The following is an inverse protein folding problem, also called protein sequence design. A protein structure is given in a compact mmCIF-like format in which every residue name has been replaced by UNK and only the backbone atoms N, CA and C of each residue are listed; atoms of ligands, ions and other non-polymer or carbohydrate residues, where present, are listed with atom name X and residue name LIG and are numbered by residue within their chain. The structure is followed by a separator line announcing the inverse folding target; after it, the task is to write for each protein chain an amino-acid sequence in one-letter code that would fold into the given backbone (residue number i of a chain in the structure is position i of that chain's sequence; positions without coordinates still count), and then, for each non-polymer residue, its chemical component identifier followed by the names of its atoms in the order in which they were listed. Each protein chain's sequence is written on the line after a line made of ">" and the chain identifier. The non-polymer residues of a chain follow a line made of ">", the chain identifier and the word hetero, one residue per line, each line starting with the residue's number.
data_IF_072457648896
#
_entry.id   IF_072457648896
#
_cell.length_a   1.000
_cell.length_b   1.000
_cell.length_c   1.000
_cell.angle_alpha   90.00
_cell.angle_beta   90.00
_cell.angle_gamma   90.00
#
_symmetry.space_group_name_H-M   'P 1'
#
loop_
_entity.id
_entity.type
_entity.pdbx_description
1 polymer ?
#
# COMPACT_ATOMS: atom_id res chain seq x y z
N UNK A 1 -1.27 -17.18 -5.83
CA UNK A 1 -1.61 -15.62 -5.89
C UNK A 1 -3.24 -15.40 -5.83
N UNK A 2 -3.45 -14.42 -5.06
CA UNK A 2 -4.98 -14.08 -4.76
C UNK A 2 -5.10 -12.63 -5.55
N UNK A 3 -6.47 -12.42 -5.85
CA UNK A 3 -6.58 -10.80 -6.62
C UNK A 3 -7.24 -10.06 -5.56
N UNK A 4 -7.03 -9.08 -5.24
CA UNK A 4 -7.98 -8.13 -5.18
C UNK A 4 -8.44 -6.84 -5.29
N UNK A 5 -9.05 -6.49 -5.95
CA UNK A 5 -9.07 -5.25 -6.44
C UNK A 5 -9.53 -3.80 -5.02
N UNK A 6 -8.68 -3.21 -4.73
CA UNK A 6 -8.46 -2.41 -3.40
C UNK A 6 -9.57 -0.73 -4.08
N UNK A 7 -10.90 -1.17 -4.43
CA UNK A 7 -11.60 -0.29 -5.01
C UNK A 7 -12.60 0.62 -3.48
N UNK A 8 -12.14 1.07 -2.13
CA UNK A 8 -12.83 1.34 -1.13
C UNK A 8 -13.29 2.92 -1.61
N UNK A 9 -12.71 3.76 -2.28
CA UNK A 9 -13.27 4.62 -2.91
C UNK A 9 -14.33 4.82 -4.21
N UNK A 10 -15.45 5.53 -3.57
CA UNK A 10 -16.46 5.26 -4.78
C UNK A 10 -16.19 5.80 -5.97
N UNK A 11 -15.87 7.10 -5.73
CA UNK A 11 -15.03 7.97 -6.87
C UNK A 11 -14.26 7.01 -7.84
N UNK A 12 -13.59 6.31 -7.17
CA UNK A 12 -12.13 5.53 -8.47
C UNK A 12 -13.17 3.96 -8.45
N UNK A 13 -13.96 3.58 -7.77
CA UNK A 13 -15.05 2.68 -8.40
C UNK A 13 -15.48 2.46 -10.04
N UNK A 14 -14.67 1.46 -10.63
CA UNK A 14 -14.78 1.44 -11.84
C UNK A 14 -14.61 0.38 -12.39
N UNK A 15 -15.84 -0.70 -12.67
CA UNK A 15 -15.78 -2.31 -13.24
C UNK A 15 -15.09 -2.45 -14.48
N UNK A 16 -14.99 -1.58 -15.83
CA UNK A 16 -14.62 -1.78 -16.81
C UNK A 16 -12.55 -1.82 -16.45
N UNK A 17 -12.35 -0.59 -15.69
CA UNK A 17 -11.02 -0.48 -15.20
C UNK A 17 -10.73 -2.10 -14.99
N UNK A 18 -11.49 -2.12 -13.60
CA UNK A 18 -10.64 -3.26 -13.13
C UNK A 18 -11.12 -4.43 -13.85
N UNK A 19 -11.69 -4.71 -14.88
CA UNK A 19 -11.31 -5.62 -15.72
C UNK A 19 -10.78 -5.79 -17.30
N UNK A 20 -10.12 -4.42 -17.41
CA UNK A 20 -9.45 -4.35 -18.36
C UNK A 20 -7.81 -4.58 -17.44
N UNK A 21 -7.61 -4.49 -16.48
CA UNK A 21 -6.30 -4.77 -15.61
C UNK A 21 -6.58 -6.09 -15.42
N UNK A 22 -7.52 -7.13 -15.58
CA UNK A 22 -7.37 -8.66 -15.38
C UNK A 22 -7.10 -9.10 -16.71
N UNK A 23 -8.21 -8.17 -17.69
CA UNK A 23 -7.07 -8.84 -19.37
C UNK A 23 -5.74 -8.75 -19.56
N UNK A 24 -5.11 -7.80 -19.20
CA UNK A 24 -3.72 -7.32 -18.70
C UNK A 24 -3.03 -8.46 -18.50
N UNK A 25 -3.29 -8.61 -17.03
CA UNK A 25 -2.64 -10.00 -16.43
C UNK A 25 -2.84 -10.75 -16.98
N UNK A 26 -3.99 -11.78 -17.70
CA UNK A 26 -3.88 -12.49 -18.12
C UNK A 26 -2.87 -12.90 -19.65
N UNK A 27 -3.05 -11.58 -20.20
CA UNK A 27 -2.11 -11.58 -21.38
C UNK A 27 -0.93 -11.24 -21.37
N UNK A 28 -0.67 -11.13 -19.58
CA UNK A 28 0.93 -11.41 -19.24
C UNK A 28 0.98 -12.54 -18.80
N UNK A 29 0.38 -13.89 -19.12
CA UNK A 29 0.89 -15.09 -18.39
C UNK A 29 0.05 -14.84 -16.60
N UNK A 30 -0.26 -13.78 -15.93
CA UNK A 30 -0.09 -13.75 -14.52
C UNK A 30 -1.64 -14.33 -14.38
N UNK A 31 -1.42 -15.23 -14.08
CA UNK A 31 -3.00 -16.01 -13.40
C UNK A 31 -3.03 -15.88 -11.65
N UNK A 32 -4.32 -16.12 -11.54
CA UNK A 32 -4.51 -16.00 -9.69
C UNK A 32 -5.28 -16.73 -9.38
N UNK A 33 -4.81 -18.00 -8.20
CA UNK A 33 -5.79 -18.89 -7.54
C UNK A 33 -7.19 -18.64 -7.20
N UNK A 34 -7.16 -17.56 -6.32
CA UNK A 34 -8.34 -16.98 -6.00
C UNK A 34 -8.34 -15.70 -6.01
N UNK A 35 -10.24 -15.72 -6.18
CA UNK A 35 -10.58 -14.07 -6.66
C UNK A 35 -11.69 -13.95 -7.78
N UNK A 36 -11.39 -12.61 -8.10
CA UNK A 36 -11.42 -11.75 -8.08
C UNK A 36 -12.10 -10.74 -6.71
N UNK A 37 -11.60 -10.89 -5.55
CA UNK A 37 -11.93 -10.15 -4.19
C UNK A 37 -12.33 -8.66 -4.60
N UNK A 38 -13.55 -7.78 -3.77
CA UNK A 38 -13.67 -6.61 -4.15
C UNK A 38 -13.64 -6.01 -2.63
N UNK A 39 -12.88 -5.09 -2.48
CA UNK A 39 -12.95 -4.00 -1.22
C UNK A 39 -14.05 -3.52 -1.01
N UNK A 40 -14.53 -3.12 -1.54
CA UNK A 40 -15.87 -2.20 -1.86
C UNK A 40 -17.16 -3.16 -1.36
N UNK A 41 -17.00 -4.49 -1.30
CA UNK A 41 -17.86 -5.63 -0.69
C UNK A 41 -17.27 -6.34 0.61
N UNK A 42 -16.62 -5.47 1.15
CA UNK A 42 -16.33 -5.91 2.52
C UNK A 42 -16.17 -4.91 3.54
N UNK A 43 -17.15 -4.06 3.26
CA UNK A 43 -16.90 -2.87 4.60
C UNK A 43 -17.56 -4.03 5.82
N UNK A 44 -18.04 -4.82 6.00
CA UNK A 44 -18.48 -5.52 7.20
C UNK A 44 -17.04 -6.06 7.92
N UNK A 45 -16.19 -6.68 7.58
CA UNK A 45 -15.35 -7.22 7.99
C UNK A 45 -14.34 -5.74 8.46
N UNK A 46 -14.55 -4.69 7.51
CA UNK A 46 -13.25 -3.45 8.16
C UNK A 46 -14.47 -2.70 9.25
N UNK A 47 -15.47 -3.40 9.32
CA UNK A 47 -16.59 -2.78 10.45
C UNK A 47 -16.42 -3.48 11.78
N UNK A 48 -16.46 -4.76 11.60
CA UNK A 48 -15.94 -5.55 12.89
C UNK A 48 -14.41 -5.16 13.17
N UNK A 49 -13.65 -5.06 12.36
CA UNK A 49 -12.35 -5.05 13.03
C UNK A 49 -12.36 -3.37 14.17
N UNK A 50 -12.83 -2.76 13.17
CA UNK A 50 -13.44 -1.09 14.13
C UNK A 50 -13.77 -1.19 15.08
N UNK A 51 -14.76 -2.17 15.38
CA UNK A 51 -15.23 -2.47 16.52
C UNK A 51 -14.75 -3.18 17.48
N UNK A 52 -13.81 -3.97 17.08
CA UNK A 52 -12.77 -4.37 17.76
C UNK A 52 -11.66 -3.64 18.69
N UNK A 53 -11.24 -2.80 17.90
CA UNK A 53 -10.07 -1.80 17.98
C UNK A 53 -11.07 -0.55 19.40
N UNK A 54 -12.05 -0.29 18.83
CA UNK A 54 -12.81 0.94 19.66
C UNK A 54 -13.36 -0.16 20.81
N UNK A 55 -13.94 -1.00 20.90
CA UNK A 55 -13.98 -2.14 22.17
C UNK A 55 -12.66 -1.88 23.50
N UNK A 56 -11.93 -2.04 22.49
CA UNK A 56 -10.60 -1.98 23.58
C UNK A 56 -9.77 -0.62 23.54
N UNK A 57 -10.28 0.67 23.23
CA UNK A 57 -10.07 2.36 23.53
C UNK A 57 -9.34 2.29 22.76
N UNK A 58 -8.74 2.11 22.22
CA UNK A 58 -7.65 2.00 20.94
C UNK A 58 -8.10 2.94 19.26
N UNK A 59 -9.38 3.20 19.54
CA UNK A 59 -9.61 4.81 19.11
C UNK A 59 -10.23 5.74 19.17
N UNK A 60 -10.66 6.95 18.59
CA UNK A 60 -11.22 8.18 18.95
C UNK A 60 -11.61 9.08 17.99
N UNK A 61 -12.46 9.35 17.83
CA UNK A 61 -13.12 10.23 16.89
C UNK A 61 -12.32 11.85 16.85
N UNK A 62 -11.82 12.02 15.18
CA UNK A 62 -11.24 13.22 15.01
C UNK A 62 -11.85 14.12 14.09
N UNK A 63 -11.88 15.61 14.69
CA UNK A 63 -12.23 16.42 14.12
C UNK A 63 -11.20 17.33 12.93
N UNK A 64 -10.25 17.03 13.25
CA UNK A 64 -9.38 17.74 12.08
C UNK A 64 -9.03 17.93 10.74
N UNK A 65 -9.42 19.22 9.61
CA UNK A 65 -9.56 19.13 8.18
C UNK A 65 -8.38 18.82 8.11
N UNK A 66 -8.14 18.78 6.45
CA UNK A 66 -6.77 18.52 5.98
C UNK A 66 -5.80 19.68 6.00
N UNK A 67 -6.59 21.15 5.69
CA UNK A 67 -6.22 22.47 5.81
C UNK A 67 -5.48 22.68 7.11
N UNK A 68 -6.53 22.14 8.30
CA UNK A 68 -5.43 22.04 9.47
C UNK A 68 -4.49 21.35 10.31
N UNK A 69 -4.41 20.22 9.40
CA UNK A 69 -3.31 19.18 9.71
C UNK A 69 -2.42 20.22 8.43
N UNK A 70 -2.18 20.87 7.57
CA UNK A 70 -0.91 21.25 6.80
C UNK A 70 -0.86 22.50 7.40
N UNK A 71 -1.33 23.50 7.85
CA UNK A 71 -1.32 24.39 8.61
C UNK A 71 -0.45 24.72 9.49
N UNK A 72 -0.57 23.42 10.96
CA UNK A 72 0.70 23.59 12.03
C UNK A 72 1.62 22.94 11.14
N UNK A 73 2.93 23.33 11.47
CA UNK A 73 4.31 23.34 11.04
C UNK A 73 4.66 22.19 11.53
N UNK A 74 4.33 20.70 11.26
CA UNK A 74 4.78 19.53 12.10
C UNK A 74 5.62 19.02 10.86
N UNK A 75 6.53 18.02 11.83
CA UNK A 75 6.94 17.50 10.92
C UNK A 75 6.49 16.42 9.94
N UNK A 76 6.89 16.25 8.46
CA UNK A 76 6.33 14.84 7.57
C UNK A 76 7.01 13.57 8.18
N UNK A 77 6.31 12.81 8.03
CA UNK A 77 6.66 11.31 8.39
C UNK A 77 6.92 10.66 6.83
N UNK A 78 8.07 9.83 6.95
CA UNK A 78 9.03 9.42 5.79
C UNK A 78 8.34 9.09 4.70
N UNK A 79 6.98 9.22 4.18
CA UNK A 79 6.22 8.93 3.62
C UNK A 79 5.36 10.36 2.93
N UNK A 80 6.20 11.54 3.15
CA UNK A 80 5.73 12.47 3.34
C UNK A 80 3.95 12.60 3.93
N UNK A 81 3.75 11.82 4.65
CA UNK A 81 2.24 11.94 5.24
C UNK A 81 2.69 13.13 6.37
N UNK A 82 1.84 13.96 7.21
CA UNK A 82 1.67 14.89 8.33
C UNK A 82 1.66 13.69 9.49
N UNK A 83 2.78 14.08 10.18
CA UNK A 83 2.78 13.28 11.79
C UNK A 83 1.77 14.19 12.85
N UNK A 84 0.38 13.39 12.76
CA UNK A 84 -0.74 13.54 13.63
C UNK A 84 -0.09 14.11 15.37
N UNK A 85 -0.50 15.22 15.38
CA UNK A 85 0.29 15.28 17.17
C UNK A 85 -1.14 15.04 18.20
N UNK A 86 -2.02 14.31 17.69
CA UNK A 86 -3.26 14.10 18.86
C UNK A 86 -4.16 15.57 19.60
N UNK A 87 -4.23 16.20 18.38
CA UNK A 87 -5.53 17.35 18.78
C UNK A 87 -6.55 16.58 19.29
N UNK A 88 -6.97 16.00 18.95
CA UNK A 88 -8.38 15.14 19.40
C UNK A 88 -8.34 14.01 20.39
N UNK A 89 -7.41 13.62 20.55
CA UNK A 89 -7.17 12.27 21.71
C UNK A 89 -7.75 12.48 22.67
N UNK A 90 -7.46 13.68 23.21
CA UNK A 90 -8.41 13.89 24.87
C UNK A 90 -9.64 14.97 24.55
N UNK A 91 -10.28 14.70 23.29
CA UNK A 91 -11.78 15.40 23.55
C UNK A 91 -12.63 14.67 24.75
N UNK A 92 -12.69 15.70 25.40
CA UNK A 92 -14.46 14.63 26.49
C UNK A 92 -16.03 14.34 25.76
N UNK A 93 -16.46 13.99 25.94
CA UNK A 93 -17.43 13.35 25.44
C UNK A 93 -18.43 14.54 24.86
N UNK A 94 -18.46 15.58 25.27
CA UNK A 94 -20.01 16.82 25.56
C UNK A 94 -19.01 17.72 24.30
N UNK A 95 -17.57 17.53 24.30
CA UNK A 95 -16.65 18.19 23.41
C UNK A 95 -17.03 17.56 21.78
N UNK A 96 -17.17 16.03 21.88
CA UNK A 96 -17.50 15.53 20.98
C UNK A 96 -18.95 15.49 20.29
N UNK A 97 -19.47 15.47 20.88
CA UNK A 97 -20.88 15.78 20.87
C UNK A 97 -21.59 17.09 20.26
N UNK A 98 -20.12 18.13 20.72
CA UNK A 98 -20.75 19.60 20.11
C UNK A 98 -20.24 19.60 18.81
N UNK A 99 -19.02 18.86 18.59
CA UNK A 99 -18.08 18.91 17.50
C UNK A 99 -19.12 18.28 16.22
N UNK A 100 -20.15 16.76 16.60
CA UNK A 100 -20.80 16.17 16.18
C UNK A 100 -21.97 16.54 15.43
N UNK A 101 -22.27 18.06 15.96
CA UNK A 101 -23.40 18.69 15.04
C UNK A 101 -23.21 19.59 14.16
N UNK A 102 -21.82 19.56 14.08
CA UNK A 102 -21.33 20.55 12.72
C UNK A 102 -20.45 19.71 11.30
N UNK A 103 -19.80 18.45 12.16
CA UNK A 103 -19.55 18.05 11.09
C UNK A 103 -19.62 16.41 11.28
N UNK A 104 -18.75 15.75 10.60
CA UNK A 104 -19.14 14.01 10.63
C UNK A 104 -17.14 14.18 11.32
N UNK A 105 -17.25 12.90 12.22
CA UNK A 105 -15.70 12.71 13.04
C UNK A 105 -14.62 11.76 11.54
N UNK A 106 -13.49 11.62 11.73
CA UNK A 106 -12.55 10.49 11.29
C UNK A 106 -12.68 9.91 11.95
N UNK A 107 -12.03 8.53 11.89
CA UNK A 107 -11.64 7.62 13.19
C UNK A 107 -10.08 7.56 13.23
N UNK A 108 -9.34 7.80 14.27
CA UNK A 108 -8.34 7.28 14.12
C UNK A 108 -7.64 5.81 14.97
N UNK A 109 -6.84 5.42 14.78
CA UNK A 109 -6.57 4.83 15.71
C UNK A 109 -5.41 5.42 16.61
N UNK A 110 -5.11 4.70 18.17
CA UNK A 110 -4.32 5.81 18.57
C UNK A 110 -3.09 4.65 18.66
N UNK A 111 -1.59 5.66 18.71
CA UNK A 111 -0.10 4.57 18.59
C UNK A 111 0.11 4.77 20.30
N UNK A 112 0.53 3.73 20.68
CA UNK A 112 1.42 4.08 21.66
C UNK A 112 2.23 5.22 21.93
N UNK A 113 2.56 5.70 22.97
CA UNK A 113 3.38 6.60 23.53
C UNK A 113 4.80 6.28 23.16
N UNK A 114 5.69 7.61 22.63
CA UNK A 114 7.27 8.00 22.01
C UNK A 114 7.98 6.40 22.71
N UNK A 115 7.91 6.89 24.06
CA UNK A 115 8.59 6.18 25.32
C UNK A 115 8.19 4.51 24.90
N UNK A 116 6.81 4.36 24.96
CA UNK A 116 6.53 2.92 24.53
C UNK A 116 7.91 1.79 23.97
N UNK A 117 8.60 0.54 24.55
CA UNK A 117 8.68 -0.24 23.78
C UNK A 117 7.61 -0.62 22.63
N UNK A 118 6.42 -0.95 22.91
CA UNK A 118 5.50 -1.38 21.76
C UNK A 118 5.50 -0.05 20.75
N UNK A 119 5.93 1.10 20.93
CA UNK A 119 5.94 2.23 20.12
C UNK A 119 6.68 1.64 18.48
N UNK A 120 8.01 1.10 19.31
CA UNK A 120 9.07 0.50 18.26
C UNK A 120 8.46 -0.52 17.46
N UNK A 121 8.73 -0.36 15.91
CA UNK A 121 8.23 -1.31 15.31
C UNK A 121 9.58 -1.77 14.34
N UNK A 122 9.92 -3.42 14.41
CA UNK A 122 10.91 -3.64 13.29
C UNK A 122 10.52 -4.79 12.42
N UNK A 123 10.80 -4.55 10.85
CA UNK A 123 10.67 -5.29 9.88
C UNK A 123 11.84 -5.46 9.21
N UNK A 124 11.97 -6.64 9.02
CA UNK A 124 13.12 -7.42 8.48
C UNK A 124 12.63 -7.45 6.73
N UNK A 125 12.83 -6.39 5.68
CA UNK A 125 12.22 -6.61 4.70
C UNK A 125 13.18 -7.28 3.75
N UNK A 126 12.97 -8.21 2.72
CA UNK A 126 13.74 -8.90 2.08
C UNK A 126 14.67 -8.79 1.16
N UNK A 127 14.44 -7.66 0.62
CA UNK A 127 15.50 -6.44 -0.49
C UNK A 127 16.00 -5.31 0.11
N UNK A 128 15.16 -4.78 1.11
CA UNK A 128 15.72 -3.37 1.95
C UNK A 128 16.37 -3.27 3.16
N UNK A 129 16.36 -5.24 3.95
CA UNK A 129 16.62 -5.08 5.30
C UNK A 129 15.87 -4.58 6.92
N UNK A 130 16.70 -4.65 7.38
CA UNK A 130 15.95 -3.95 8.61
C UNK A 130 15.53 -2.55 8.43
N UNK A 131 14.25 -2.51 8.84
CA UNK A 131 13.34 -1.06 9.03
C UNK A 131 12.96 -0.96 10.37
N UNK A 132 13.02 0.03 10.88
CA UNK A 132 12.78 0.61 11.99
C UNK A 132 12.07 1.79 12.17
N UNK A 133 10.57 1.90 12.86
CA UNK A 133 9.88 3.41 13.20
C UNK A 133 9.72 2.97 14.13
N UNK A 134 9.52 3.91 14.87
CA UNK A 134 8.82 4.78 16.07
C UNK A 134 7.55 5.16 15.79
N UNK A 135 6.47 4.28 16.02
CA UNK A 135 4.91 5.25 15.54
C UNK A 135 4.31 6.52 16.00
N UNK A 136 4.87 6.89 17.45
CA UNK A 136 4.60 7.93 17.65
C UNK A 136 4.95 9.44 17.26
N UNK A 137 6.33 9.12 17.33
CA UNK A 137 7.43 10.07 16.55
C UNK A 137 7.68 10.13 15.02
N UNK A 138 7.57 9.16 14.21
CA UNK A 138 7.36 9.03 12.66
C UNK A 138 5.90 8.94 12.74
N UNK A 139 5.23 8.75 12.65
CA UNK A 139 4.05 8.72 12.23
C UNK A 139 2.55 9.05 12.44
N UNK A 140 2.70 9.10 14.19
CA UNK A 140 1.49 9.23 15.31
C UNK A 140 0.14 8.54 15.06
N UNK A 141 -0.86 9.02 15.30
CA UNK A 141 -2.09 8.31 15.02
C UNK A 141 -2.87 8.31 14.21
N UNK A 142 -2.95 7.22 13.51
CA UNK A 142 -3.25 7.53 11.58
C UNK A 142 -4.51 6.82 11.63
N UNK A 143 -5.43 7.53 10.26
CA UNK A 143 -6.73 7.50 9.87
C UNK A 143 -6.84 5.61 9.80
N UNK A 144 -8.07 5.23 10.27
CA UNK A 144 -8.73 4.20 9.80
C UNK A 144 -10.11 3.81 9.14
N UNK A 145 -10.75 5.18 9.15
CA UNK A 145 -11.56 5.46 8.61
C UNK A 145 -11.88 7.09 8.37
N UNK A 146 -12.43 7.41 7.19
CA UNK A 146 -12.79 8.44 7.32
C UNK A 146 -14.12 9.47 7.54
N UNK A 147 -13.76 10.85 7.40
CA UNK A 147 -15.36 11.58 7.83
C UNK A 147 -16.31 11.54 6.83
N UNK A 148 -16.06 11.01 6.02
CA UNK A 148 -17.24 10.46 4.86
C UNK A 148 -17.44 8.70 4.71
N UNK A 149 -17.00 8.27 6.01
CA UNK A 149 -17.31 6.75 6.01
C UNK A 149 -16.37 5.88 5.11
N UNK A 150 -15.65 6.05 3.99
CA UNK A 150 -14.78 5.48 3.59
C UNK A 150 -13.82 4.85 4.53
N UNK A 151 -13.34 3.41 4.94
CA UNK A 151 -12.50 2.95 5.65
C UNK A 151 -11.02 2.77 4.57
N UNK A 152 -10.09 3.91 5.46
CA UNK A 152 -8.81 3.99 5.17
C UNK A 152 -8.05 2.32 4.64
N UNK A 153 -7.46 2.98 3.56
CA UNK A 153 -6.32 1.95 3.42
C UNK A 153 -5.83 0.83 3.95
N UNK A 154 -5.20 1.69 5.05
CA UNK A 154 -4.03 1.22 6.13
C UNK A 154 -5.31 0.11 6.86
N UNK A 155 -6.31 0.22 7.37
CA UNK A 155 -7.10 -0.67 7.94
C UNK A 155 -7.72 -2.15 6.76
N UNK A 156 -8.54 -1.48 6.16
CA UNK A 156 -8.91 -2.22 4.84
C UNK A 156 -7.58 -3.47 4.29
N UNK A 157 -6.17 -3.39 4.29
CA UNK A 157 -5.25 -4.22 3.39
C UNK A 157 -4.57 -5.35 4.85
N UNK A 158 -5.16 -4.66 5.69
CA UNK A 158 -4.17 -5.43 7.02
C UNK A 158 -5.47 -6.40 7.32
N UNK A 159 -6.94 -5.54 7.37
CA UNK A 159 -7.90 -7.35 7.57
C UNK A 159 -8.13 -7.58 6.50
N UNK A 160 -8.16 -7.59 5.43
CA UNK A 160 -7.87 -8.40 3.87
C UNK A 160 -7.20 -9.31 3.85
N UNK A 161 -5.52 -8.93 4.11
CA UNK A 161 -4.06 -9.81 4.03
C UNK A 161 -4.60 -10.74 4.89
N UNK A 162 -4.74 -10.27 6.35
CA UNK A 162 -5.02 -11.30 7.44
C UNK A 162 -6.35 -12.13 7.53
N UNK A 163 -7.39 -12.10 6.91
CA UNK A 163 -8.52 -12.74 6.65
C UNK A 163 -8.10 -14.01 5.22
N UNK A 164 -7.30 -13.39 4.45
CA UNK A 164 -7.07 -13.97 3.17
C UNK A 164 -5.98 -14.83 3.36
N UNK A 165 -5.22 -15.01 4.32
CA UNK A 165 -4.07 -15.90 4.75
C UNK A 165 -2.80 -15.51 3.66
N UNK A 166 -2.40 -13.81 3.68
CA UNK A 166 -1.49 -13.42 2.85
C UNK A 166 -0.23 -13.82 3.53
N UNK A 167 0.47 -14.45 3.46
CA UNK A 167 2.03 -14.78 4.05
C UNK A 167 3.37 -13.89 3.27
N UNK A 168 3.12 -13.57 2.41
CA UNK A 168 3.73 -12.52 2.31
C UNK A 168 3.50 -11.27 1.41
N UNK A 169 3.60 -10.34 1.63
CA UNK A 169 3.23 -8.77 1.03
C UNK A 169 4.36 -8.01 -0.12
N UNK A 170 4.25 -8.41 -1.35
CA UNK A 170 5.53 -7.63 -2.18
C UNK A 170 4.47 -6.37 -2.96
N UNK A 171 5.34 -5.52 -2.86
CA UNK A 171 5.02 -3.97 -3.46
C UNK A 171 6.18 -2.92 -3.59
N UNK A 172 5.70 -2.10 -4.10
CA UNK A 172 6.93 -0.84 -4.78
C UNK A 172 7.05 -0.20 -3.22
N UNK A 173 8.84 -0.01 -3.21
CA UNK A 173 9.58 0.39 -2.04
C UNK A 173 8.77 1.82 -1.51
N UNK A 174 8.26 2.79 -1.78
CA UNK A 174 7.42 3.59 -1.71
C UNK A 174 6.55 3.23 -0.41
N UNK A 175 6.08 2.15 -0.31
CA UNK A 175 4.91 1.49 0.62
C UNK A 175 5.68 1.24 2.05
N UNK A 176 6.97 0.91 1.81
CA UNK A 176 7.78 0.62 3.18
C UNK A 176 7.71 1.08 3.98
N UNK A 177 7.53 2.62 4.46
CA UNK A 177 6.89 3.14 5.90
C UNK A 177 5.50 2.55 6.01
N UNK A 178 4.99 2.37 5.20
CA UNK A 178 3.32 1.42 5.79
C UNK A 178 3.61 0.06 6.83
N UNK A 179 4.40 -0.68 6.24
CA UNK A 179 4.97 -1.84 6.62
C UNK A 179 4.91 -1.86 8.78
N UNK A 180 5.45 -0.68 8.48
CA UNK A 180 5.49 -1.10 10.49
C UNK A 180 3.95 -0.48 10.97
N UNK A 181 3.28 0.32 10.47
CA UNK A 181 2.21 0.54 10.51
C UNK A 181 1.34 -0.27 10.39
N UNK A 182 1.25 -1.40 9.40
CA UNK A 182 0.31 -2.48 8.70
C UNK A 182 1.02 -3.61 10.15
N UNK A 183 1.72 -3.03 10.37
CA UNK A 183 2.23 -4.50 11.32
C UNK A 183 1.77 -4.30 12.72
N UNK A 184 1.61 -2.91 13.45
CA UNK A 184 1.22 -2.77 14.17
C UNK A 184 -0.37 -3.21 14.60
N UNK A 185 -1.10 -2.82 13.42
CA UNK A 185 -2.51 -3.05 13.18
C UNK A 185 -2.69 -4.24 13.30
N UNK A 186 -2.03 -5.38 12.24
CA UNK A 186 -2.44 -6.48 12.29
C UNK A 186 -1.79 -7.24 13.64
N UNK A 187 -1.29 -6.96 14.62
CA UNK A 187 -0.83 -7.32 15.72
C UNK A 187 -1.81 -6.85 16.78
N UNK A 188 -2.43 -5.89 16.61
CA UNK A 188 -3.79 -5.59 17.34
C UNK A 188 -4.71 -6.36 17.28
N UNK A 189 -5.17 -6.74 15.76
CA UNK A 189 -6.55 -7.83 15.34
C UNK A 189 -5.60 -9.42 15.42
N UNK A 190 -4.94 -9.14 16.11
CA UNK A 190 -4.41 -11.23 16.31
C UNK A 190 -4.37 -11.61 15.09
N UNK A 191 -3.79 -10.86 13.46
CA UNK A 191 -3.27 -11.41 12.39
C UNK A 191 -1.31 -12.01 12.93
N UNK A 192 -1.43 -12.67 11.47
CA UNK A 192 -0.33 -13.32 11.73
C UNK A 192 0.71 -12.83 11.33
N UNK A 193 2.12 -12.82 11.89
CA UNK A 193 2.97 -12.24 11.04
C UNK A 193 3.20 -11.96 9.14
N UNK A 194 3.08 -11.24 8.75
CA UNK A 194 3.44 -11.08 6.98
C UNK A 194 5.12 -11.26 7.06
N UNK A 195 5.60 -12.01 5.96
CA UNK A 195 6.64 -11.53 5.57
C UNK A 195 6.67 -10.29 4.55
N UNK A 196 7.87 -9.04 4.60
CA UNK A 196 7.57 -8.06 3.55
C UNK A 196 8.81 -7.88 2.64
N UNK A 197 8.47 -8.03 1.59
CA UNK A 197 9.26 -7.43 0.17
C UNK A 197 9.18 -6.45 -0.26
N UNK A 198 9.56 -5.29 -0.45
CA UNK A 198 9.93 -4.36 -1.65
C UNK A 198 10.71 -4.12 -2.71
N UNK A 199 10.13 -3.89 -3.53
CA UNK A 199 10.65 -3.61 -5.02
C UNK A 199 11.24 -2.29 -5.27
N UNK A 200 11.99 -2.10 -6.19
CA UNK A 200 12.41 -0.99 -6.37
C UNK A 200 11.10 -0.58 -7.37
N UNK A 201 11.17 0.88 -7.85
CA UNK A 201 10.06 1.56 -8.46
C UNK A 201 10.98 1.78 -10.05
N UNK A 202 9.76 1.62 -10.89
CA UNK A 202 9.99 2.30 -11.86
C UNK A 202 9.71 4.16 -12.34
N UNK A 203 10.54 4.34 -12.81
CA UNK A 203 11.01 6.16 -12.76
C UNK A 203 10.85 6.60 -14.08
N UNK A 204 9.57 7.68 -14.19
CA UNK A 204 10.43 8.54 -15.47
C UNK A 204 11.36 9.36 -15.98
N UNK A 205 12.04 9.58 -17.01
CA UNK A 205 13.39 10.64 -17.09
C UNK A 205 13.50 12.15 -16.23
N UNK A 206 12.46 12.25 -15.71
CA UNK A 206 11.85 13.35 -15.09
C UNK A 206 12.37 13.00 -13.68
N UNK A 207 12.93 11.90 -13.00
CA UNK A 207 12.70 11.35 -11.74
C UNK A 207 11.75 11.38 -10.85
N UNK A 208 10.59 11.46 -11.83
CA UNK A 208 9.15 11.21 -11.06
C UNK A 208 8.55 9.73 -10.83
N UNK A 209 8.23 8.86 -10.27
CA UNK A 209 7.60 7.66 -10.48
C UNK A 209 6.81 7.74 -11.68
N UNK A 210 7.02 6.65 -12.72
CA UNK A 210 5.87 6.12 -13.96
C UNK A 210 4.54 7.04 -13.35
N UNK A 211 3.41 7.23 -13.88
CA UNK A 211 2.06 7.71 -13.70
C UNK A 211 1.38 7.08 -15.25
N UNK A 212 -0.30 6.98 -14.61
CA UNK A 212 -0.92 7.12 -15.73
C UNK A 212 -1.02 8.01 -16.65
N UNK A 213 -0.03 9.40 -16.48
CA UNK A 213 -0.24 10.35 -17.28
C UNK A 213 0.75 10.51 -18.46
N UNK A 214 1.70 9.09 -18.14
CA UNK A 214 2.77 8.69 -19.15
C UNK A 214 1.69 7.88 -19.89
N UNK A 215 1.26 7.85 -20.74
CA UNK A 215 0.11 6.78 -21.46
C UNK A 215 1.02 6.01 -21.76
N UNK A 216 2.32 6.24 -22.68
CA UNK A 216 3.14 5.42 -23.82
C UNK A 216 3.48 4.25 -22.52
N UNK A 217 3.63 4.38 -21.47
CA UNK A 217 3.80 3.03 -20.51
C UNK A 217 2.94 2.03 -19.70
N UNK A 218 1.61 2.64 -20.18
CA UNK A 218 0.65 1.35 -19.80
C UNK A 218 0.93 -0.16 -20.88
N UNK A 219 -0.22 -0.96 -20.31
CA UNK A 219 0.24 -2.49 -21.11
C UNK A 219 -0.42 -2.11 -21.87
N UNK A 220 -1.97 -1.53 -22.25
CA UNK A 220 -2.41 -1.73 -23.03
C UNK A 220 -1.88 -1.39 -24.70
N UNK A 221 -0.98 0.05 -24.26
CA UNK A 221 -0.53 0.96 -24.91
C UNK A 221 0.91 0.02 -26.01
N UNK A 222 1.50 -0.52 -24.80
CA UNK A 222 2.96 -1.17 -24.88
C UNK A 222 2.01 -2.44 -25.75
N UNK A 223 1.14 -3.29 -25.74
CA UNK A 223 0.80 -4.20 -26.44
C UNK A 223 0.00 -3.28 -28.12
N UNK A 224 -0.41 -2.59 -27.73
CA UNK A 224 -0.89 -2.12 -28.94
C UNK A 224 0.32 -1.60 -30.39
N UNK A 225 1.75 -0.98 -29.62
CA UNK A 225 2.94 -1.24 -30.11
C UNK A 225 3.83 -2.25 -30.46
N UNK A 226 2.94 -3.33 -30.75
CA UNK A 226 3.35 -4.68 -30.98
C UNK A 226 4.39 -5.56 -29.88
N UNK A 227 4.23 -4.68 -28.87
CA UNK A 227 5.48 -5.79 -27.85
C UNK A 227 4.69 -6.91 -27.73
N UNK A 228 5.36 -8.08 -27.18
CA UNK A 228 4.59 -9.43 -26.72
C UNK A 228 5.10 -9.06 -25.22
N UNK A 229 4.03 -10.06 -24.89
CA UNK A 229 4.38 -10.03 -23.48
C UNK A 229 5.61 -10.14 -22.53
N UNK A 230 6.47 -11.69 -23.61
CA UNK A 230 7.54 -12.06 -23.21
C UNK A 230 8.59 -10.63 -23.40
N UNK A 231 8.29 -10.13 -23.73
CA UNK A 231 9.19 -8.82 -24.27
C UNK A 231 9.48 -7.58 -22.99
N UNK A 232 7.90 -7.69 -22.44
CA UNK A 232 8.12 -7.28 -21.69
C UNK A 232 8.53 -7.64 -20.15
N UNK A 233 8.02 -9.07 -20.18
CA UNK A 233 8.38 -9.62 -18.88
C UNK A 233 10.10 -9.92 -18.60
N UNK A 234 10.45 -9.78 -20.11
CA UNK A 234 12.08 -9.99 -19.86
C UNK A 234 12.58 -8.81 -19.87
N UNK A 235 12.11 -7.76 -20.26
CA UNK A 235 12.89 -6.43 -19.83
C UNK A 235 12.47 -5.89 -18.28
N UNK A 236 11.66 -6.22 -17.90
CA UNK A 236 11.45 -5.96 -16.57
C UNK A 236 12.50 -7.07 -15.64
N UNK A 237 12.69 -8.21 -16.04
CA UNK A 237 13.26 -8.66 -15.56
C UNK A 237 15.00 -8.64 -15.28
N UNK A 238 15.04 -8.36 -17.04
CA UNK A 238 16.79 -7.63 -16.78
C UNK A 238 17.14 -6.75 -15.92
N UNK A 239 16.33 -5.80 -15.83
CA UNK A 239 16.59 -4.59 -14.25
C UNK A 239 16.47 -4.94 -13.35
N UNK A 240 15.79 -6.42 -12.72
CA UNK A 240 16.44 -6.91 -11.21
C UNK A 240 17.35 -7.66 -11.84
N UNK A 241 18.32 -7.94 -12.78
CA UNK A 241 19.51 -9.06 -12.80
C UNK A 241 18.92 -10.61 -13.01
N UNK A 242 17.53 -10.26 -13.41
CA UNK A 242 17.11 -12.12 -13.57
C UNK A 242 17.14 -13.08 -15.09
N UNK A 243 16.92 -12.01 -16.14
CA UNK A 243 17.54 -11.96 -17.46
C UNK A 243 18.60 -11.62 -18.17
N UNK A 244 19.07 -12.21 -19.34
CA UNK A 244 20.34 -11.28 -19.80
C UNK A 244 19.41 -10.56 -20.76
N UNK A 245 20.12 -9.73 -21.48
CA UNK A 245 19.62 -8.46 -22.27
C UNK A 245 19.21 -8.57 -23.31
N UNK A 246 18.22 -8.39 -23.79
CA UNK A 246 17.17 -8.94 -24.64
C UNK A 246 16.40 -9.97 -24.44
N UNK A 247 16.48 -11.16 -23.43
CA UNK A 247 15.93 -12.19 -23.59
C UNK A 247 14.73 -11.66 -23.36
N UNK A 248 13.36 -12.79 -23.44
CA UNK A 248 12.31 -12.80 -23.71
C UNK A 248 11.88 -13.93 -23.06
N UNK A 249 11.19 -13.92 -21.55
CA UNK A 249 10.42 -14.79 -20.81
C UNK A 249 9.03 -14.91 -20.50
N UNK A 250 8.62 -15.69 -20.69
CA UNK A 250 7.21 -16.02 -20.16
C UNK A 250 7.26 -15.64 -18.75
N UNK A 251 5.52 -15.28 -18.11
CA UNK A 251 5.75 -15.39 -16.59
C UNK A 251 6.10 -16.73 -15.47
N UNK A 252 6.46 -17.60 -16.38
CA UNK A 252 6.48 -19.14 -15.69
C UNK A 252 8.00 -19.44 -15.56
N UNK A 253 8.41 -18.89 -16.79
CA UNK A 253 10.11 -19.03 -17.09
C UNK A 253 10.70 -18.07 -16.33
N UNK A 254 9.95 -16.43 -16.23
CA UNK A 254 10.72 -15.58 -14.69
C UNK A 254 10.44 -16.26 -13.49
N UNK A 255 9.29 -16.53 -13.00
CA UNK A 255 9.17 -16.97 -11.90
C UNK A 255 10.16 -18.54 -11.19
N UNK A 256 10.39 -19.34 -12.30
CA UNK A 256 11.43 -20.34 -12.08
C UNK A 256 12.73 -19.84 -11.97
N UNK A 257 13.29 -18.86 -12.73
CA UNK A 257 14.47 -18.19 -12.08
C UNK A 257 14.34 -16.98 -11.17
N UNK A 258 13.27 -16.79 -10.85
CA UNK A 258 13.00 -15.60 -9.63
C UNK A 258 14.13 -15.63 -8.06
N UNK A 259 14.31 -14.87 -7.75
CA UNK A 259 15.42 -14.84 -6.59
C UNK A 259 15.54 -13.44 -5.83
N UNK A 260 15.15 -13.42 -4.39
CA UNK A 260 15.44 -12.18 -3.66
C UNK A 260 16.64 -11.44 -3.68
N UNK A 261 17.63 -12.99 -4.00
CA UNK A 261 19.05 -12.09 -3.86
C UNK A 261 19.37 -11.10 -5.24
N UNK A 262 18.61 -11.28 -6.55
CA UNK A 262 19.35 -10.56 -7.78
C UNK A 262 18.02 -9.55 -7.19
N UNK A 263 17.14 -9.42 -6.96
CA UNK A 263 16.64 -8.18 -6.40
C UNK A 263 16.94 -7.42 -5.70
N UNK A 264 18.02 -7.81 -4.48
CA UNK A 264 18.70 -7.66 -3.22
C UNK A 264 20.10 -6.66 -4.05
N UNK A 265 20.56 -7.28 -4.81
CA UNK A 265 21.83 -6.75 -5.93
C UNK A 265 21.53 -5.41 -7.02
N UNK A 266 20.17 -5.61 -7.33
CA UNK A 266 19.74 -4.53 -8.37
C UNK A 266 18.39 -3.65 -7.83
N UNK A 267 18.47 -3.41 -6.30
CA UNK A 267 17.05 -2.88 -5.68
C UNK A 267 17.37 -1.37 -6.02
N UNK A 268 18.02 -0.73 -7.19
CA UNK A 268 17.91 1.10 -7.43
C UNK A 268 16.80 0.99 -8.22
N UNK A 269 15.78 2.24 -8.17
CA UNK A 269 15.24 2.68 -9.26
C UNK A 269 15.42 2.51 -10.20
N UNK A 270 14.44 2.21 -11.44
CA UNK A 270 14.79 2.01 -12.72
C UNK A 270 14.10 3.28 -13.36
N UNK A 271 14.84 3.71 -14.09
CA UNK A 271 14.63 5.02 -15.08
C UNK A 271 13.76 4.36 -16.53
N UNK A 272 12.94 4.78 -16.92
CA UNK A 272 12.05 4.16 -17.86
C UNK A 272 12.44 5.21 -18.84
N UNK A 273 13.38 5.36 -19.81
CA UNK A 273 13.01 6.18 -21.22
C UNK A 273 11.90 5.44 -21.83
N UNK A 274 11.44 6.49 -23.16
CA UNK A 274 10.79 6.12 -24.21
C UNK A 274 11.22 4.61 -25.20
N UNK A 275 13.12 4.60 -25.15
CA UNK A 275 13.36 3.31 -25.72
C UNK A 275 13.65 2.41 -24.61
N UNK A 276 12.97 2.34 -23.24
CA UNK A 276 13.28 1.52 -22.17
C UNK A 276 12.48 -0.06 -22.55
N UNK A 277 11.83 -0.26 -23.38
CA UNK A 277 10.95 -1.44 -23.94
C UNK A 277 11.10 -1.95 -25.68
N UNK A 278 11.62 -0.91 -26.03
CA UNK A 278 11.93 -0.91 -27.36
C UNK A 278 13.92 -1.37 -27.30
N UNK A 279 14.84 -1.40 -26.68
CA UNK A 279 15.81 -2.26 -26.47
C UNK A 279 15.89 -3.57 -26.52
#
# INVERSE_FOLDING_TARGET
>A
MILRIEDLDPRAQNQSVADDLMRDYEWLGLSWDEGPFYQSRRTDAYQEALVTLSGRGLTYPCFCSRAELHAASAPHASDGTFVYQGTCRGLTTEQVAEKSKTRNPAIRLKVPDESSPLAQISVVDRVYGPYNENLARDCGDFLIRRSDGVFAYQLAVVVDDGLMGVTEVVRGRDLLPSAARQTYLGNLLGFGRHEYAHVPLLMGPDGHRLSKRNLDTDVASLREDGLSAEAIIGRLAEAIGVADPGERLTAEEFANRFSWESVRRHKSDVVVDEKFFLK
#
